data_IF_726274987094
#
_entry.id   IF_726274987094
#
_cell.length_a   1.000
_cell.length_b   1.000
_cell.length_c   1.000
_cell.angle_alpha   90.00
_cell.angle_beta   90.00
_cell.angle_gamma   90.00
#
_symmetry.space_group_name_H-M   'P 1'
#
loop_
_entity.id
_entity.type
_entity.pdbx_description
1 polymer ?
#
# COMPACT_ATOMS: atom_id res chain seq x y z
N UNK A 1 -21.84 -18.45 27.84
CA UNK A 1 -21.47 -17.05 28.06
C UNK A 1 -22.64 -16.42 27.58
N UNK A 2 -24.14 -15.80 28.20
CA UNK A 2 -25.11 -14.72 27.90
C UNK A 2 -24.24 -14.09 26.85
N UNK A 3 -25.34 -13.19 25.92
CA UNK A 3 -24.66 -11.99 25.38
C UNK A 3 -24.50 -10.44 26.55
N UNK A 4 -25.03 -10.71 27.90
CA UNK A 4 -25.35 -10.01 28.49
C UNK A 4 -24.43 -9.80 29.49
N UNK A 5 -22.86 -10.57 29.59
CA UNK A 5 -22.29 -10.74 30.67
C UNK A 5 -20.77 -9.89 30.55
N UNK A 6 -20.42 -9.63 29.06
CA UNK A 6 -19.73 -8.59 29.32
C UNK A 6 -19.38 -7.34 29.80
N UNK A 7 -18.11 -6.68 30.67
CA UNK A 7 -18.40 -5.84 31.13
C UNK A 7 -18.45 -4.50 30.27
N UNK A 8 -18.63 -3.21 30.76
CA UNK A 8 -18.64 -2.03 29.59
C UNK A 8 -17.19 -1.76 29.28
N UNK A 9 -16.75 -1.62 28.04
CA UNK A 9 -15.70 -0.66 27.85
C UNK A 9 -15.38 0.35 28.73
N UNK A 10 -13.84 0.17 29.19
CA UNK A 10 -13.79 1.10 30.44
C UNK A 10 -13.01 2.35 29.75
N UNK A 11 -13.01 3.32 30.73
CA UNK A 11 -13.04 4.80 30.25
C UNK A 11 -12.24 4.98 29.35
N UNK A 12 -10.77 4.51 29.60
CA UNK A 12 -9.10 4.19 28.77
C UNK A 12 -9.72 4.16 27.04
N UNK A 13 -10.24 2.84 27.20
CA UNK A 13 -10.77 1.88 25.60
C UNK A 13 -11.68 3.63 25.38
N UNK A 14 -12.67 4.10 26.01
CA UNK A 14 -13.28 4.75 25.54
C UNK A 14 -12.46 6.48 24.75
N UNK A 15 -11.61 6.99 25.81
CA UNK A 15 -10.97 7.77 25.28
C UNK A 15 -10.11 7.11 24.01
N UNK A 16 -9.82 6.30 24.08
CA UNK A 16 -8.51 6.07 22.89
C UNK A 16 -9.53 5.84 21.50
N UNK A 17 -10.46 5.13 21.82
CA UNK A 17 -11.72 5.77 20.53
C UNK A 17 -11.89 6.99 20.12
N UNK A 18 -11.74 8.11 21.21
CA UNK A 18 -11.94 9.53 20.33
C UNK A 18 -10.89 9.66 20.30
N UNK A 19 -9.56 9.44 20.22
CA UNK A 19 -8.06 9.43 19.96
C UNK A 19 -8.60 9.17 18.29
N UNK A 20 -8.91 8.07 17.95
CA UNK A 20 -8.91 7.35 16.94
C UNK A 20 -9.75 8.25 15.69
N UNK A 21 -10.96 8.57 16.43
CA UNK A 21 -12.15 9.55 15.35
C UNK A 21 -11.12 10.66 14.98
N UNK A 22 -10.44 11.35 16.11
CA UNK A 22 -10.02 12.49 15.44
C UNK A 22 -9.00 12.27 14.28
N UNK A 23 -7.93 11.41 14.79
CA UNK A 23 -6.80 10.49 13.69
C UNK A 23 -7.08 10.56 12.48
N UNK A 24 -8.38 9.77 12.43
CA UNK A 24 -8.84 9.29 11.44
C UNK A 24 -9.92 10.65 10.40
N UNK A 25 -10.30 11.44 11.32
CA UNK A 25 -10.77 12.49 10.71
C UNK A 25 -9.71 13.56 10.01
N UNK A 26 -8.78 13.59 10.18
CA UNK A 26 -7.09 13.97 9.79
C UNK A 26 -6.48 13.28 8.57
N UNK A 27 -6.81 12.24 8.90
CA UNK A 27 -6.03 11.61 7.70
C UNK A 27 -6.74 11.45 6.52
N UNK A 28 -8.02 11.11 6.87
CA UNK A 28 -8.78 10.40 5.71
C UNK A 28 -9.17 11.84 4.52
N UNK A 29 -9.31 13.05 5.03
CA UNK A 29 -8.92 14.14 3.81
C UNK A 29 -7.50 14.17 3.40
N UNK A 30 -6.43 14.24 4.08
CA UNK A 30 -5.15 13.94 4.11
C UNK A 30 -5.02 12.80 2.78
N UNK A 31 -5.15 11.80 3.13
CA UNK A 31 -5.14 10.57 1.96
C UNK A 31 -5.98 10.55 1.09
N UNK A 32 -7.32 11.35 1.05
CA UNK A 32 -8.05 11.73 -0.09
C UNK A 32 -7.32 12.37 -1.30
N UNK A 33 -6.50 13.62 -0.56
CA UNK A 33 -5.88 14.60 -1.70
C UNK A 33 -4.46 13.87 -2.43
N UNK A 34 -3.70 12.77 -1.18
CA UNK A 34 -2.30 11.99 -1.91
C UNK A 34 -3.43 11.14 -2.99
N UNK A 35 -4.67 10.25 -2.87
CA UNK A 35 -5.01 9.28 -3.92
C UNK A 35 -5.14 10.03 -5.48
N UNK A 36 -5.73 11.11 -5.10
CA UNK A 36 -6.64 12.38 -6.39
C UNK A 36 -4.63 13.04 -7.03
N UNK A 37 -3.61 13.28 -5.81
CA UNK A 37 -2.66 13.53 -6.49
C UNK A 37 -1.40 12.30 -7.58
N UNK A 38 -1.85 11.12 -7.32
CA UNK A 38 -1.03 9.93 -7.45
C UNK A 38 -1.82 9.44 -8.89
N UNK A 39 -3.13 9.94 -9.03
CA UNK A 39 -4.02 9.72 -10.93
C UNK A 39 -4.19 8.42 -10.44
N UNK A 40 -4.11 7.95 -11.89
CA UNK A 40 -4.59 6.68 -12.96
C UNK A 40 -3.69 5.05 -12.05
N UNK A 41 -2.74 5.74 -11.74
CA UNK A 41 -1.27 4.75 -11.08
C UNK A 41 -1.75 4.32 -9.74
N UNK A 42 -1.55 5.23 -9.07
CA UNK A 42 -1.77 5.03 -7.55
C UNK A 42 -3.40 4.99 -6.67
N UNK A 43 -4.52 5.35 -8.10
CA UNK A 43 -5.55 5.61 -7.43
C UNK A 43 -6.38 4.29 -6.90
N UNK A 44 -6.15 3.53 -7.56
CA UNK A 44 -6.79 1.64 -6.88
C UNK A 44 -6.00 1.55 -5.59
N UNK A 45 -4.36 2.16 -5.67
CA UNK A 45 -4.08 1.63 -3.41
C UNK A 45 -4.64 2.81 -3.01
N UNK A 46 -4.02 3.86 -2.85
CA UNK A 46 -4.74 5.27 -1.96
C UNK A 46 -5.97 4.85 -2.12
N UNK A 47 -7.38 4.49 -2.87
CA UNK A 47 -8.68 4.30 -2.12
C UNK A 47 -9.15 3.26 -1.57
N UNK A 48 -8.24 2.57 -1.73
CA UNK A 48 -8.12 0.88 -0.91
C UNK A 48 -7.57 1.32 0.70
N UNK A 49 -6.63 1.75 0.47
CA UNK A 49 -6.00 2.58 1.48
C UNK A 49 -7.14 3.51 2.58
N UNK A 50 -8.00 4.41 1.92
CA UNK A 50 -8.81 5.41 2.42
C UNK A 50 -9.70 5.03 3.32
N UNK A 51 -9.94 3.24 2.72
CA UNK A 51 -11.43 2.16 3.72
C UNK A 51 -10.66 2.34 4.78
N UNK A 52 -9.36 2.31 5.15
CA UNK A 52 -9.42 2.11 6.39
C UNK A 52 -9.34 2.86 7.13
N UNK A 53 -9.73 4.05 6.89
CA UNK A 53 -9.94 5.10 8.10
C UNK A 53 -11.81 6.07 7.75
N UNK A 54 -11.68 5.42 6.92
CA UNK A 54 -13.57 4.91 6.90
C UNK A 54 -14.01 4.07 7.81
N UNK A 55 -13.25 2.85 7.57
CA UNK A 55 -13.65 1.92 8.83
C UNK A 55 -13.78 2.35 10.22
N UNK A 56 -12.43 2.44 10.64
CA UNK A 56 -12.08 3.13 11.80
C UNK A 56 -12.88 3.86 12.37
N UNK A 57 -13.44 5.23 11.78
CA UNK A 57 -14.12 6.61 11.79
C UNK A 57 -15.64 5.68 11.94
N UNK A 58 -16.14 5.00 11.43
CA UNK A 58 -17.20 4.29 11.80
C UNK A 58 -17.35 3.01 13.12
N UNK A 59 -16.54 2.38 12.90
CA UNK A 59 -16.26 1.24 14.16
C UNK A 59 -16.15 2.37 15.82
N UNK A 60 -15.54 3.40 15.62
CA UNK A 60 -15.32 4.03 17.26
C UNK A 60 -16.59 5.28 17.34
N UNK A 61 -17.12 5.63 16.13
CA UNK A 61 -18.32 6.09 16.30
C UNK A 61 -19.14 4.98 16.92
N UNK A 62 -19.37 4.01 16.56
CA UNK A 62 -20.26 3.41 16.85
C UNK A 62 -20.57 2.49 18.09
N UNK A 63 -18.84 2.21 18.60
CA UNK A 63 -18.60 1.88 19.91
C UNK A 63 -18.79 3.05 21.37
N UNK A 64 -18.64 4.01 20.77
CA UNK A 64 -19.39 5.20 21.38
C UNK A 64 -20.88 5.81 21.80
N UNK A 65 -21.54 5.00 20.45
CA UNK A 65 -22.57 5.38 20.54
C UNK A 65 -23.36 4.25 21.53
N UNK A 66 -22.75 3.04 21.03
CA UNK A 66 -23.34 1.47 22.03
C UNK A 66 -22.60 1.39 23.09
N UNK A 67 -22.00 2.12 23.52
CA UNK A 67 -21.30 1.85 25.20
C UNK A 67 -21.84 0.88 26.09
N UNK A 68 -23.25 1.04 26.05
CA UNK A 68 -24.07 0.24 27.16
C UNK A 68 -24.31 -0.90 26.73
N UNK A 69 -24.39 -1.38 25.48
CA UNK A 69 -24.81 -2.84 25.01
C UNK A 69 -23.49 -3.38 24.68
N UNK A 70 -22.56 -3.99 25.50
CA UNK A 70 -21.06 -4.47 25.10
C UNK A 70 -20.78 -5.38 23.86
N UNK A 71 -22.01 -6.64 23.81
CA UNK A 71 -22.19 -7.40 22.94
C UNK A 71 -21.71 -6.93 21.43
N UNK A 72 -22.61 -5.95 21.12
CA UNK A 72 -22.71 -5.11 19.85
C UNK A 72 -21.90 -4.89 18.89
N UNK A 73 -20.88 -3.88 20.28
CA UNK A 73 -19.96 -2.74 19.50
C UNK A 73 -18.63 -4.33 19.36
N UNK A 74 -18.58 -4.84 20.37
CA UNK A 74 -17.67 -5.84 20.52
C UNK A 74 -17.33 -6.69 18.66
N UNK A 75 -18.25 -7.11 18.15
CA UNK A 75 -18.49 -7.58 16.79
C UNK A 75 -18.22 -6.80 16.02
N UNK A 76 -19.37 -5.38 16.04
CA UNK A 76 -18.59 -4.29 14.83
C UNK A 76 -16.92 -3.92 14.74
N UNK A 77 -16.54 -3.70 16.15
CA UNK A 77 -15.20 -3.71 15.94
C UNK A 77 -14.23 -4.27 15.46
N UNK A 78 -14.73 -6.08 15.56
CA UNK A 78 -14.14 -7.56 15.14
C UNK A 78 -13.79 -7.06 13.58
N UNK A 79 -15.15 -7.05 12.90
CA UNK A 79 -15.54 -7.04 11.43
C UNK A 79 -14.36 -5.86 10.90
N UNK A 80 -14.49 -5.00 11.52
CA UNK A 80 -14.00 -3.28 11.01
C UNK A 80 -12.56 -3.71 11.31
N UNK A 81 -11.67 -4.22 12.51
CA UNK A 81 -10.55 -4.16 12.51
C UNK A 81 -9.78 -5.30 11.53
N UNK A 82 -10.71 -6.07 11.00
CA UNK A 82 -10.42 -7.29 9.96
C UNK A 82 -10.48 -6.28 8.70
N UNK A 83 -11.26 -5.91 8.52
CA UNK A 83 -11.26 -4.77 7.37
C UNK A 83 -10.44 -3.69 6.96
N UNK A 84 -9.61 -3.32 8.24
CA UNK A 84 -8.32 -2.13 8.47
C UNK A 84 -6.97 -3.60 8.52
N UNK A 85 -7.44 -4.52 8.68
CA UNK A 85 -5.81 -5.27 7.87
C UNK A 85 -5.66 -5.47 6.79
N UNK A 86 -7.21 -5.94 6.26
CA UNK A 86 -6.64 -6.05 5.10
C UNK A 86 -6.26 -4.62 4.12
N UNK A 87 -6.85 -3.35 4.65
CA UNK A 87 -6.69 -1.97 3.51
C UNK A 87 -5.63 -1.72 3.70
N UNK A 88 -4.57 -1.91 4.93
CA UNK A 88 -3.46 -0.95 5.48
C UNK A 88 -2.75 -2.15 4.53
N UNK A 89 -3.02 -3.47 4.92
CA UNK A 89 -1.82 -4.45 3.86
C UNK A 89 -1.57 -4.34 2.61
N UNK A 90 -2.93 -4.30 1.90
CA UNK A 90 -3.14 -3.70 0.68
C UNK A 90 -2.56 -2.17 -0.06
N UNK A 91 -2.14 -1.64 1.20
CA UNK A 91 -2.00 -0.45 0.96
C UNK A 91 -0.59 -0.64 0.93
N UNK A 92 0.34 -0.95 2.04
CA UNK A 92 1.57 -1.78 1.35
C UNK A 92 2.02 -2.49 0.42
N UNK A 93 1.34 -2.74 0.05
CA UNK A 93 1.71 -3.68 -1.10
C UNK A 93 1.49 -2.59 -2.69
N UNK A 94 0.40 -2.46 -2.46
CA UNK A 94 0.22 -1.23 -3.73
C UNK A 94 1.21 0.08 -3.51
N UNK A 95 2.00 0.38 -2.46
CA UNK A 95 2.90 1.45 -2.57
C UNK A 95 4.33 0.68 -3.25
N UNK A 96 4.53 -0.69 -3.29
CA UNK A 96 5.07 -1.57 -4.14
C UNK A 96 5.31 -1.31 -5.51
N UNK A 97 3.50 -1.78 -5.86
CA UNK A 97 3.64 -2.02 -6.95
C UNK A 97 3.60 -0.77 -7.57
N UNK A 98 3.09 0.05 -7.31
CA UNK A 98 3.48 1.66 -7.79
C UNK A 98 4.75 1.97 -7.77
N UNK A 99 5.45 1.86 -7.16
CA UNK A 99 7.14 2.21 -6.97
C UNK A 99 7.42 1.21 -7.77
N UNK A 100 7.18 0.30 -8.59
CA UNK A 100 7.18 -0.94 -9.76
C UNK A 100 6.80 -0.04 -10.74
N UNK A 101 6.16 0.39 -11.35
CA UNK A 101 4.96 0.96 -12.07
C UNK A 101 5.09 2.59 -12.63
N UNK A 102 5.52 3.17 -11.60
CA UNK A 102 6.28 4.35 -12.07
C UNK A 102 7.71 4.35 -12.65
N UNK A 103 8.12 3.47 -12.62
CA UNK A 103 9.54 3.03 -13.52
C UNK A 103 9.59 1.95 -14.69
N UNK A 104 10.17 2.26 -15.69
CA UNK A 104 9.70 1.83 -16.68
C UNK A 104 10.56 0.51 -16.85
N UNK A 105 9.99 -0.62 -17.14
CA UNK A 105 10.08 -1.74 -17.07
C UNK A 105 10.54 -2.71 -18.59
N UNK A 106 11.65 -3.47 -18.88
CA UNK A 106 12.16 -3.77 -19.89
C UNK A 106 11.58 -4.61 -20.73
N UNK A 107 10.38 -5.74 -20.13
CA UNK A 107 10.06 -6.74 -20.46
C UNK A 107 8.81 -7.27 -19.80
N UNK A 108 7.96 -7.42 -18.35
CA UNK A 108 7.03 -8.21 -18.10
C UNK A 108 6.15 -7.51 -17.46
N UNK A 109 5.32 -6.54 -17.82
CA UNK A 109 4.40 -5.86 -16.87
C UNK A 109 3.50 -7.20 -16.65
N UNK A 110 2.97 -7.33 -16.81
CA UNK A 110 2.30 -9.26 -16.72
C UNK A 110 2.48 -9.91 -15.26
N UNK A 111 3.83 -10.12 -15.01
CA UNK A 111 4.18 -10.05 -13.80
C UNK A 111 3.97 -9.71 -12.55
N UNK A 112 3.98 -8.65 -12.32
CA UNK A 112 3.71 -8.05 -11.56
C UNK A 112 1.72 -7.12 -11.19
N UNK A 113 1.43 -7.59 -12.44
CA UNK A 113 -0.15 -7.73 -12.15
C UNK A 113 -0.75 -9.24 -11.86
N UNK A 114 0.02 -9.85 -12.01
CA UNK A 114 -0.03 -11.36 -11.41
C UNK A 114 0.44 -11.44 -9.89
N UNK A 115 1.05 -10.91 -9.57
CA UNK A 115 1.84 -10.60 -7.89
C UNK A 115 0.70 -10.00 -7.55
N UNK A 116 0.04 -8.86 -7.87
CA UNK A 116 -0.78 -7.64 -7.26
C UNK A 116 -1.79 -8.66 -7.17
N UNK A 117 -2.47 -9.81 -8.20
CA UNK A 117 -3.60 -10.11 -8.21
C UNK A 117 -3.82 -11.07 -7.08
N UNK A 118 -2.68 -12.14 -7.10
CA UNK A 118 -2.30 -13.51 -6.42
C UNK A 118 -2.45 -13.02 -4.32
N UNK A 119 -1.57 -11.75 -4.52
CA UNK A 119 -1.56 -10.77 -3.06
C UNK A 119 -2.80 -10.68 -2.41
N UNK A 120 -3.48 -9.91 -3.94
CA UNK A 120 -4.90 -8.73 -3.32
C UNK A 120 -5.81 -10.66 -2.85
N UNK A 121 -5.78 -11.51 -3.80
CA UNK A 121 -6.65 -12.34 -3.39
C UNK A 121 -6.57 -13.63 -2.09
N UNK A 122 -4.86 -13.63 -2.12
CA UNK A 122 -4.16 -14.16 -0.40
C UNK A 122 -4.87 -13.38 0.55
N UNK A 123 -4.54 -11.60 0.72
CA UNK A 123 -5.20 -10.83 1.72
C UNK A 123 -7.06 -11.20 1.92
N UNK A 124 -7.21 -10.87 0.24
CA UNK A 124 -8.67 -11.18 0.53
C UNK A 124 -9.13 -12.69 1.08
N UNK A 125 -8.78 -13.25 0.84
CA UNK A 125 -9.26 -14.72 1.63
C UNK A 125 -8.83 -15.16 2.98
N UNK A 126 -7.54 -14.72 3.29
CA UNK A 126 -7.09 -14.63 4.41
C UNK A 126 -7.51 -14.28 5.75
N UNK A 127 -8.31 -13.03 5.38
CA UNK A 127 -8.88 -12.23 6.15
C UNK A 127 -10.44 -12.55 6.41
N UNK A 128 -10.72 -12.93 5.38
CA UNK A 128 -12.18 -14.14 5.20
C UNK A 128 -12.38 -15.11 5.61
N UNK A 129 -11.00 -15.80 5.80
CA UNK A 129 -10.67 -17.25 6.56
C UNK A 129 -10.43 -16.71 8.38
N UNK A 130 -9.54 -15.91 8.40
CA UNK A 130 -9.70 -15.39 9.70
C UNK A 130 -10.88 -14.78 10.25
N UNK A 131 -11.58 -13.96 10.20
CA UNK A 131 -12.36 -13.29 10.72
C UNK A 131 -13.38 -14.52 10.94
N UNK A 132 -13.87 -14.99 9.70
CA UNK A 132 -15.14 -15.96 9.59
C UNK A 132 -14.93 -17.72 10.72
N UNK A 133 -13.59 -17.89 10.66
CA UNK A 133 -13.46 -19.28 11.50
C UNK A 133 -12.78 -18.28 12.93
N UNK A 134 -12.46 -16.98 13.33
CA UNK A 134 -12.32 -16.25 14.20
C UNK A 134 -13.92 -16.26 15.25
N UNK A 135 -15.01 -15.64 14.15
CA UNK A 135 -16.09 -15.54 14.77
C UNK A 135 -16.65 -16.53 15.78
N UNK A 136 -17.10 -15.98 17.13
CA UNK A 136 -18.07 -16.92 17.78
C UNK A 136 -18.65 -18.03 17.45
N UNK A 137 -18.74 -19.01 17.55
CA UNK A 137 -19.27 -20.67 17.80
C UNK A 137 -21.07 -20.06 17.74
N UNK A 138 -21.97 -20.79 16.75
CA UNK A 138 -23.08 -21.34 17.15
C UNK A 138 -23.64 -21.85 18.01
N UNK A 139 -22.83 -23.07 18.45
CA UNK A 139 -23.19 -23.90 19.91
C UNK A 139 -22.72 -23.18 20.96
N UNK A 140 -22.06 -21.74 21.23
CA UNK A 140 -22.16 -21.13 22.33
C UNK A 140 -20.86 -21.86 23.63
N UNK A 141 -19.75 -22.68 22.05
CA UNK A 141 -18.12 -22.97 22.91
C UNK A 141 -17.42 -22.48 21.69
N UNK A 142 -16.33 -21.89 22.38
CA UNK A 142 -15.46 -21.34 21.23
C UNK A 142 -15.58 -20.45 19.69
N UNK A 143 -15.09 -20.98 18.95
CA UNK A 143 -15.20 -20.01 17.47
C UNK A 143 -15.79 -21.19 16.30
N UNK A 144 -16.39 -20.74 15.30
CA UNK A 144 -16.85 -21.22 14.30
C UNK A 144 -15.89 -22.04 13.93
N UNK A 145 -14.26 -21.83 13.56
CA UNK A 145 -13.79 -23.12 12.88
C UNK A 145 -12.39 -22.39 13.63
N UNK A 146 -11.48 -23.17 14.17
CA UNK A 146 -10.12 -22.22 14.59
C UNK A 146 -9.32 -22.76 13.93
N UNK A 147 -9.60 -23.70 12.93
CA UNK A 147 -8.44 -24.49 11.86
C UNK A 147 -8.23 -22.83 10.81
N UNK A 148 -8.92 -22.56 10.45
CA UNK A 148 -9.71 -21.77 9.62
C UNK A 148 -8.96 -20.66 9.89
N UNK A 149 -9.47 -19.68 11.31
CA UNK A 149 -9.06 -18.42 11.71
C UNK A 149 -7.41 -18.64 11.94
N UNK A 150 -6.93 -19.82 12.50
CA UNK A 150 -5.54 -19.96 12.49
C UNK A 150 -4.65 -19.83 10.95
N UNK A 151 -5.35 -20.29 10.17
CA UNK A 151 -4.80 -20.45 8.52
C UNK A 151 -5.05 -19.47 7.84
N UNK A 152 -5.84 -18.67 8.03
CA UNK A 152 -6.22 -17.03 7.50
C UNK A 152 -5.03 -15.80 8.26
N UNK A 153 -4.89 -16.18 9.53
CA UNK A 153 -3.76 -15.55 10.08
C UNK A 153 -2.42 -15.65 9.53
N UNK A 154 -2.38 -16.85 9.49
CA UNK A 154 -0.87 -17.23 8.73
C UNK A 154 -0.73 -17.21 7.25
N UNK A 155 -1.63 -17.11 6.46
CA UNK A 155 -1.37 -16.99 5.26
C UNK A 155 -1.49 -15.21 4.95
N UNK A 156 -2.14 -14.40 5.99
CA UNK A 156 -1.81 -12.46 6.31
C UNK A 156 -0.45 -12.40 6.52
N UNK A 157 0.32 -13.25 7.51
CA UNK A 157 1.74 -13.07 7.83
C UNK A 157 2.70 -13.42 6.68
N UNK A 158 2.51 -14.55 5.94
CA UNK A 158 3.25 -15.18 4.63
C UNK A 158 3.23 -14.57 3.49
N UNK A 159 1.98 -13.71 3.54
CA UNK A 159 1.96 -13.13 2.29
C UNK A 159 2.58 -11.32 2.97
N UNK A 160 2.48 -11.03 3.82
CA UNK A 160 3.73 -9.62 3.74
C UNK A 160 5.06 -10.22 4.04
N UNK A 161 5.52 -11.34 4.44
CA UNK A 161 6.45 -11.93 4.26
C UNK A 161 7.55 -12.29 2.41
N UNK A 162 6.01 -12.65 1.74
CA UNK A 162 6.68 -12.35 0.53
C UNK A 162 6.38 -11.19 -0.01
N UNK A 163 6.10 -10.02 0.46
CA UNK A 163 6.12 -8.46 0.07
C UNK A 163 7.53 -8.17 0.02
N UNK A 164 7.80 -8.40 1.55
CA UNK A 164 9.28 -8.33 2.17
C UNK A 164 10.24 -8.76 1.01
N UNK A 165 10.08 -10.00 0.77
CA UNK A 165 10.96 -10.59 -0.50
C UNK A 165 10.75 -10.12 -1.68
N UNK A 166 9.48 -9.14 -2.33
CA UNK A 166 9.52 -8.64 -3.20
C UNK A 166 9.92 -7.39 -3.82
N UNK A 167 10.08 -6.37 -2.36
CA UNK A 167 10.27 -5.76 -2.64
C UNK A 167 12.21 -5.26 -2.49
N UNK A 168 13.05 -6.53 -2.35
CA UNK A 168 14.69 -6.53 -2.24
C UNK A 168 14.38 -6.13 -3.80
N UNK A 169 13.96 -7.03 -4.90
CA UNK A 169 14.47 -6.76 -6.86
C UNK A 169 13.97 -5.35 -6.77
N UNK A 170 12.92 -4.95 -6.16
CA UNK A 170 12.02 -3.53 -6.61
C UNK A 170 13.28 -2.55 -5.46
N UNK A 171 13.41 -2.72 -4.95
CA UNK A 171 14.83 -1.84 -3.83
C UNK A 171 16.27 -1.90 -4.97
N UNK A 172 16.79 -2.60 -5.54
CA UNK A 172 17.75 -2.93 -6.86
C UNK A 172 17.47 -2.07 -7.37
N UNK A 173 15.96 -2.62 -8.05
CA UNK A 173 15.90 -1.60 -9.58
C UNK A 173 15.86 -0.06 -9.61
N UNK A 174 15.21 0.42 -8.44
CA UNK A 174 15.16 1.93 -7.51
C UNK A 174 16.04 2.67 -8.04
N UNK A 175 17.25 1.70 -6.87
CA UNK A 175 18.55 2.34 -7.02
C UNK A 175 19.58 2.38 -7.98
N UNK A 176 19.31 1.34 -8.80
CA UNK A 176 20.12 1.53 -10.29
C UNK A 176 19.58 2.23 -11.03
N UNK A 177 18.30 2.96 -11.49
CA UNK A 177 17.80 4.16 -11.94
C UNK A 177 17.71 5.48 -11.14
N UNK A 178 18.19 4.99 -9.85
CA UNK A 178 18.70 6.26 -9.01
C UNK A 178 19.86 7.01 -9.38
N UNK A 179 20.74 6.01 -9.40
CA UNK A 179 22.25 6.18 -9.31
C UNK A 179 22.38 6.33 -10.88
N UNK A 180 21.91 6.17 -11.86
CA UNK A 180 21.98 6.41 -13.55
C UNK A 180 21.70 8.07 -13.79
N UNK A 181 20.96 8.74 -13.02
CA UNK A 181 19.98 9.62 -13.28
C UNK A 181 19.41 9.67 -14.25
N UNK A 182 18.65 8.75 -15.08
CA UNK A 182 18.05 8.71 -16.03
C UNK A 182 16.51 8.73 -15.35
N UNK A 183 15.60 8.97 -15.01
CA UNK A 183 14.39 8.67 -14.58
C UNK A 183 14.18 10.15 -13.64
N UNK A 184 13.00 10.91 -14.03
CA UNK A 184 12.53 11.99 -13.29
C UNK A 184 11.88 11.10 -11.96
N UNK A 185 11.30 10.05 -12.30
CA UNK A 185 10.64 9.40 -11.03
C UNK A 185 11.43 8.51 -10.04
N UNK A 186 12.33 8.64 -9.92
CA UNK A 186 13.08 7.55 -9.34
C UNK A 186 13.28 7.95 -7.85
N UNK A 187 13.23 9.28 -7.44
CA UNK A 187 13.33 10.19 -6.37
C UNK A 187 11.90 8.92 -5.68
N UNK A 188 10.82 9.73 -6.64
CA UNK A 188 9.37 9.06 -6.01
C UNK A 188 9.30 7.87 -5.38
N UNK A 189 9.96 6.79 -6.23
CA UNK A 189 9.55 5.33 -6.49
C UNK A 189 10.39 4.77 -5.13
N UNK A 190 11.58 6.04 -4.94
CA UNK A 190 12.64 5.55 -3.49
C UNK A 190 11.91 5.92 -2.37
N UNK A 191 11.03 6.99 -2.88
CA UNK A 191 10.35 7.52 -1.23
C UNK A 191 9.40 6.62 -0.82
N UNK A 192 8.47 5.86 -1.70
CA UNK A 192 7.52 4.74 -1.63
C UNK A 192 7.96 3.75 -1.43
N UNK A 193 9.31 3.36 -1.58
CA UNK A 193 9.60 2.30 -1.07
C UNK A 193 10.08 2.38 0.54
N UNK A 194 11.18 3.48 0.70
CA UNK A 194 11.47 3.44 2.08
C UNK A 194 10.30 3.65 3.11
N UNK A 195 9.06 4.31 2.74
CA UNK A 195 7.57 4.13 3.36
C UNK A 195 7.30 2.34 3.72
N UNK A 196 7.12 1.90 2.39
CA UNK A 196 6.60 0.53 2.81
C UNK A 196 7.74 0.09 3.61
N UNK A 197 8.53 0.32 3.76
CA UNK A 197 10.13 -0.79 4.86
C UNK A 197 9.73 -0.10 6.11
N UNK A 198 9.50 1.00 6.49
CA UNK A 198 9.39 1.62 7.63
C UNK A 198 7.81 1.22 8.15
N UNK A 199 6.77 0.98 7.30
CA UNK A 199 5.70 0.43 7.27
C UNK A 199 5.48 -0.91 8.59
N UNK A 200 6.50 -1.74 7.58
CA UNK A 200 6.40 -3.01 7.70
C UNK A 200 6.69 -3.72 9.09
N UNK A 201 7.76 -3.07 9.84
CA UNK A 201 8.17 -4.17 11.24
C UNK A 201 6.79 -3.71 12.00
N UNK A 202 6.03 -2.76 11.98
CA UNK A 202 5.10 -2.45 12.70
C UNK A 202 4.02 -2.98 12.59
N UNK A 203 3.87 -2.88 11.15
CA UNK A 203 2.31 -4.01 10.60
C UNK A 203 3.01 -5.52 10.76
N UNK A 204 4.39 -6.03 10.46
CA UNK A 204 4.73 -7.73 11.32
C UNK A 204 4.41 -7.49 12.57
N UNK A 205 4.65 -6.81 13.52
CA UNK A 205 4.45 -7.00 15.10
C UNK A 205 2.89 -6.95 14.79
N UNK A 206 1.99 -6.28 14.69
CA UNK A 206 0.72 -6.48 14.75
C UNK A 206 0.23 -8.30 13.69
N UNK A 207 0.54 -8.24 12.93
CA UNK A 207 0.01 -9.52 12.09
C UNK A 207 0.84 -10.79 13.10
N UNK A 208 1.83 -10.46 13.69
CA UNK A 208 2.71 -11.61 14.47
C UNK A 208 1.83 -11.59 15.80
N UNK A 209 1.27 -10.69 16.10
CA UNK A 209 0.20 -10.73 17.88
C UNK A 209 -1.12 -11.09 17.51
N UNK A 210 -1.76 -10.92 16.18
CA UNK A 210 -2.84 -11.12 15.54
C UNK A 210 -2.58 -13.55 15.86
N UNK A 211 -1.24 -13.68 14.91
CA UNK A 211 -1.43 -14.77 14.67
C UNK A 211 -1.05 -15.40 16.32
N UNK A 212 0.05 -15.05 17.11
CA UNK A 212 -0.70 -15.54 18.44
C UNK A 212 -1.53 -15.42 19.22
N UNK A 213 -2.22 -14.95 18.83
CA UNK A 213 -3.99 -14.95 20.00
C UNK A 213 -4.66 -15.74 18.63
N UNK A 214 -4.68 -16.14 17.71
CA UNK A 214 -5.38 -17.51 16.69
C UNK A 214 -4.45 -18.91 17.54
N UNK A 215 -3.30 -18.68 18.11
CA UNK A 215 -3.12 -19.83 18.71
C UNK A 215 -3.70 -20.05 20.11
N UNK A 216 -3.37 -19.25 20.74
CA UNK A 216 -3.31 -18.91 22.38
C UNK A 216 -4.57 -18.29 22.91
N UNK A 217 -5.42 -18.55 21.96
CA UNK A 217 -6.54 -17.57 22.64
C UNK A 217 -7.48 -18.07 23.75
N UNK A 218 -7.09 -18.81 24.65
CA UNK A 218 -7.34 -19.31 25.93
C UNK A 218 -7.35 -18.20 26.92
N UNK A 219 -5.92 -17.02 26.51
CA UNK A 219 -5.44 -16.15 27.13
C UNK A 219 -6.50 -14.81 27.42
N UNK A 220 -7.65 -14.47 27.80
CA UNK A 220 -8.61 -13.06 27.86
C UNK A 220 -7.72 -12.18 27.48
N UNK A 221 -6.47 -12.09 28.13
CA UNK A 221 -5.59 -10.78 28.55
C UNK A 221 -5.07 -10.57 27.00
N UNK A 222 -5.21 -11.48 26.17
CA UNK A 222 -4.60 -11.22 24.92
C UNK A 222 -5.52 -11.14 23.43
N UNK A 223 -7.00 -11.30 24.30
CA UNK A 223 -8.02 -10.47 23.29
C UNK A 223 -7.71 -9.05 22.71
N UNK A 224 -7.64 -8.51 21.18
CA UNK A 224 -7.62 -7.80 20.50
C UNK A 224 -8.72 -7.05 20.83
N UNK A 225 -9.36 -6.69 21.26
CA UNK A 225 -11.08 -6.25 21.46
C UNK A 225 -11.42 -6.07 23.13
N UNK A 226 -11.31 -7.03 23.72
CA UNK A 226 -11.81 -7.64 25.10
C UNK A 226 -10.32 -7.33 26.13
N UNK A 227 -9.34 -7.29 25.23
CA UNK A 227 -8.01 -7.89 26.40
C UNK A 227 -7.54 -6.36 26.92
N UNK A 228 -6.33 -6.49 27.59
CA UNK A 228 -5.96 -5.48 28.24
C UNK A 228 -6.13 -3.94 27.35
N UNK A 229 -6.20 -3.08 28.20
CA UNK A 229 -5.62 -1.22 27.64
C UNK A 229 -4.29 -1.41 27.07
N UNK A 230 -2.88 -2.31 27.44
CA UNK A 230 -1.79 -2.48 26.96
C UNK A 230 -1.78 -2.98 25.56
N UNK A 231 -2.40 -3.96 25.26
CA UNK A 231 -2.95 -4.54 23.82
C UNK A 231 -3.32 -3.84 23.12
N UNK A 232 -4.16 -2.68 23.19
CA UNK A 232 -5.07 -1.90 22.89
C UNK A 232 -4.13 -0.78 21.92
N UNK A 233 -3.03 -0.16 23.05
CA UNK A 233 -2.37 0.71 22.76
C UNK A 233 -1.14 0.19 21.81
N UNK A 234 -0.53 -0.90 22.30
CA UNK A 234 0.33 -1.60 21.36
C UNK A 234 -0.61 -1.74 19.46
N UNK A 235 -1.61 -2.18 19.60
CA UNK A 235 -2.49 -2.27 18.57
C UNK A 235 -2.55 -0.81 17.57
N UNK A 236 -3.17 0.03 18.28
CA UNK A 236 -3.46 1.54 17.84
C UNK A 236 -2.18 1.79 17.82
N UNK A 237 -0.74 1.95 18.63
CA UNK A 237 0.91 2.22 18.17
C UNK A 237 1.14 1.71 17.01
N UNK A 238 0.62 0.18 16.40
CA UNK A 238 1.42 -0.74 15.10
C UNK A 238 0.09 0.02 13.89
N UNK A 239 -0.59 0.19 14.19
CA UNK A 239 -1.03 1.00 12.80
C UNK A 239 -1.10 2.07 12.63
N UNK A 240 -0.88 3.20 14.07
CA UNK A 240 -0.52 4.50 13.26
C UNK A 240 0.30 4.95 12.83
N UNK A 241 1.49 3.87 13.19
CA UNK A 241 2.56 4.02 12.77
C UNK A 241 2.65 3.57 11.44
N UNK A 242 2.19 2.86 11.05
CA UNK A 242 1.99 2.38 9.45
C UNK A 242 1.65 2.98 8.57
N UNK A 243 -0.08 3.36 8.86
CA UNK A 243 -0.18 4.52 8.09
C UNK A 243 0.57 5.80 8.13
N UNK A 244 1.03 6.75 9.12
CA UNK A 244 1.61 7.56 9.21
C UNK A 244 2.71 7.07 8.20
N UNK A 245 3.59 6.59 8.57
CA UNK A 245 4.66 6.23 6.76
C UNK A 245 3.95 5.90 5.72
N UNK A 246 3.25 5.41 5.45
CA UNK A 246 2.72 5.34 4.66
C UNK A 246 1.87 6.73 3.70
N UNK A 247 1.26 7.03 4.96
CA UNK A 247 1.19 8.86 4.53
C UNK A 247 2.29 9.83 3.85
N UNK A 248 3.32 9.40 4.60
CA UNK A 248 3.90 10.30 4.39
C UNK A 248 5.19 10.00 3.28
N UNK A 249 5.37 8.76 3.20
CA UNK A 249 5.30 8.22 1.58
C UNK A 249 4.99 8.85 0.74
N UNK A 250 2.99 8.98 0.60
CA UNK A 250 2.65 9.03 -0.76
C UNK A 250 2.59 10.64 -0.59
N UNK A 251 2.81 11.66 0.79
CA UNK A 251 3.14 12.72 0.23
C UNK A 251 4.05 13.82 -0.36
N UNK A 252 5.30 12.50 0.02
CA UNK A 252 6.52 12.89 -0.62
C UNK A 252 6.97 12.58 -2.21
N UNK A 253 6.04 11.85 -2.35
CA UNK A 253 6.14 11.05 -3.89
C UNK A 253 5.15 11.05 -4.94
N UNK A 254 4.08 12.69 -4.62
CA UNK A 254 3.04 13.23 -4.89
C UNK A 254 3.42 14.13 -6.48
N UNK A 255 4.97 14.02 -6.21
CA UNK A 255 5.60 14.84 -7.81
C UNK A 255 5.63 13.91 -8.72
N UNK A 256 5.33 12.62 -8.72
CA UNK A 256 5.74 11.08 -9.87
C UNK A 256 5.22 11.71 -10.91
N UNK A 257 5.08 11.90 -12.24
CA UNK A 257 4.49 11.82 -13.06
C UNK A 257 4.58 10.73 -14.05
N UNK A 258 3.08 10.45 -14.02
CA UNK A 258 2.32 9.16 -15.28
C UNK A 258 3.39 9.03 -16.24
N UNK A 259 3.67 7.51 -16.23
CA UNK A 259 4.80 7.35 -17.69
C UNK A 259 4.23 8.00 -18.95
N UNK A 260 3.40 7.88 -19.02
CA UNK A 260 2.56 8.52 -20.32
C UNK A 260 2.81 10.37 -20.09
N UNK A 261 2.83 11.25 -19.20
CA UNK A 261 3.21 12.20 -19.31
C UNK A 261 4.51 12.73 -19.26
N UNK A 262 5.43 12.02 -19.02
CA UNK A 262 6.57 11.83 -19.56
C UNK A 262 7.04 11.86 -20.95
N UNK A 263 6.66 10.96 -21.52
CA UNK A 263 6.69 10.53 -22.90
C UNK A 263 6.37 11.88 -23.76
N UNK A 264 5.25 12.78 -23.81
CA UNK A 264 4.33 13.26 -24.43
C UNK A 264 5.07 14.47 -23.76
N UNK A 265 5.75 15.31 -22.65
CA UNK A 265 6.54 16.33 -22.28
C UNK A 265 7.75 16.07 -23.35
N UNK A 266 8.42 15.01 -23.28
CA UNK A 266 9.97 14.39 -24.10
C UNK A 266 9.11 14.81 -26.00
N UNK A 267 8.08 14.14 -25.86
CA UNK A 267 7.47 14.20 -27.51
C UNK A 267 7.37 15.79 -27.49
N UNK A 268 7.37 16.84 -26.67
CA UNK A 268 7.16 18.21 -26.94
C UNK A 268 8.06 18.86 -27.29
N UNK A 269 9.24 18.38 -26.21
CA UNK A 269 10.49 18.92 -26.36
C UNK A 269 11.31 18.97 -28.23
N UNK A 270 10.71 18.07 -28.58
CA UNK A 270 11.53 17.01 -29.77
C UNK A 270 10.68 17.67 -30.80
N UNK A 271 9.26 18.46 -30.49
CA UNK A 271 8.72 19.34 -31.94
C UNK A 271 8.86 20.85 -31.73
N UNK A 272 9.48 21.46 -31.17
CA UNK A 272 9.60 22.71 -30.28
C UNK A 272 11.03 23.41 -30.84
N UNK A 273 11.64 22.40 -31.59
CA UNK A 273 13.05 23.19 -31.91
C UNK A 273 13.65 22.52 -33.45
N UNK A 274 12.55 22.85 -34.36
CA UNK A 274 13.00 22.91 -36.37
C UNK A 274 11.89 23.41 -36.77
N UNK A 275 11.39 24.80 -36.19
CA UNK A 275 11.55 25.83 -37.09
C UNK A 275 11.34 27.27 -37.27
N UNK A 276 12.79 27.37 -36.83
CA UNK A 276 13.11 28.93 -37.45
C UNK A 276 14.77 28.69 -37.37
N UNK A 277 15.09 28.31 -38.84
CA UNK A 277 16.17 29.38 -39.52
C UNK A 277 16.18 28.94 -41.20
N UNK A 278 15.72 29.23 -41.57
CA UNK A 278 15.40 29.26 -43.33
C UNK A 278 16.14 30.71 -43.89
N UNK A 279 17.81 30.89 -44.24
CA UNK A 279 17.92 31.92 -44.36
C UNK A 279 17.99 31.65 -46.35
N UNK A 280 16.76 31.97 -46.50
CA UNK A 280 16.97 32.37 -48.20
C UNK A 280 17.67 33.23 -48.50
N UNK A 281 18.62 33.69 -49.39
CA UNK A 281 19.76 34.02 -50.81
C UNK A 281 20.91 34.36 -50.04
N UNK A 282 21.90 33.90 -50.95
CA UNK A 282 22.99 34.19 -51.87
C UNK A 282 22.94 33.40 -53.12
N UNK A 283 22.37 33.46 -54.31
CA UNK A 283 23.26 32.89 -55.55
C UNK A 283 24.47 33.76 -56.41
N UNK A 284 25.32 32.72 -56.66
CA UNK A 284 26.31 33.32 -57.18
C UNK A 284 27.60 32.41 -57.59
N UNK A 285 27.62 31.24 -59.03
CA UNK A 285 28.23 31.32 -59.76
C UNK A 285 29.52 30.32 -59.70
N UNK A 286 28.83 29.32 -60.07
CA UNK A 286 30.98 28.48 -60.21
C UNK A 286 31.78 28.78 -61.43
N UNK A 287 32.37 28.13 -62.05
CA UNK A 287 32.92 26.99 -61.86
C UNK A 287 34.14 26.41 -61.54
N UNK A 288 33.93 25.38 -61.79
CA UNK A 288 35.51 24.23 -62.15
C UNK A 288 35.82 23.40 -61.84
N UNK A 289 35.35 21.82 -62.02
CA UNK A 289 36.08 20.73 -62.36
C UNK A 289 37.59 20.29 -61.17
N UNK A 290 37.26 19.46 -60.96
CA UNK A 290 38.23 18.04 -61.30
C UNK A 290 37.75 17.08 -60.75
N UNK A 291 37.25 15.63 -61.21
CA UNK A 291 37.23 14.17 -61.32
C UNK A 291 37.93 13.50 -60.38
N UNK A 292 38.32 13.16 -59.17
CA UNK A 292 38.61 11.62 -59.52
C UNK A 292 38.11 10.40 -58.62
N UNK A 293 37.39 9.35 -59.50
CA UNK A 293 37.44 7.79 -58.79
C UNK A 293 38.73 7.29 -58.17
N UNK A 294 38.73 6.72 -57.36
CA UNK A 294 39.19 5.13 -57.37
C UNK A 294 37.79 4.29 -56.02
N UNK A 295 37.92 2.97 -56.67
CA UNK A 295 37.00 2.27 -56.69
C UNK A 295 37.46 1.39 -54.82
N UNK A 296 36.68 0.46 -54.13
CA UNK A 296 36.60 -0.89 -53.67
C UNK A 296 38.20 -0.76 -52.45
N UNK A 297 37.77 -1.80 -51.38
CA UNK A 297 37.49 -2.88 -51.39
C UNK A 297 37.02 -3.24 -50.04
N UNK A 298 35.76 -4.25 -49.68
CA UNK A 298 35.62 -4.85 -48.64
C UNK A 298 36.58 -6.30 -48.76
N UNK A 299 36.57 -6.54 -47.54
CA UNK A 299 36.80 -8.21 -46.75
C UNK A 299 35.95 -8.59 -45.99
N UNK A 300 35.45 -9.47 -46.22
CA UNK A 300 34.73 -10.52 -44.56
C UNK A 300 35.82 -11.28 -44.25
N UNK A 301 35.49 -11.17 -42.59
CA UNK A 301 35.92 -12.45 -42.28
C UNK A 301 34.86 -12.05 -41.00
#
# INVERSE_FOLDING_TARGET
MSSNDLPPPSSNVISLAYVEIVLSAIFLPLVGFIAWKHGKAGMACWQIYMTAFVAKLVANIYLIVNKEKPYSPTVVSNITDSGVIATISLGIIGIVYEANTILPQQAKKWNDKIILGVTHLAITGGIAAATYGGSPSATGTGVANQALSRTGNLVLLFVLLAVCGWMWPTYKKTDRYSRSGNHPNAHAARILLWAGMAAIPSWLGRLIYMCLYAFNRQDTALDPVTGSFAIKMLLFATLWTAASALTAGGWFSQAAMPAGGFLRARDGDRFDGSDDEAPLSRRRSGPDEVEMCVHVVRPKS
#
